data_IF_837736849135
#
_entry.id   IF_837736849135
#
_cell.length_a   1.000
_cell.length_b   1.000
_cell.length_c   1.000
_cell.angle_alpha   90.00
_cell.angle_beta   90.00
_cell.angle_gamma   90.00
#
_symmetry.space_group_name_H-M   'P 1'
#
loop_
_entity.id
_entity.type
_entity.pdbx_description
1 polymer ?
#
# COMPACT_ATOMS: atom_id res chain seq x y z
N UNK A 1 12.65 5.89 8.50
CA UNK A 1 13.18 6.19 7.11
C UNK A 1 14.30 7.19 6.62
N UNK A 2 14.49 8.34 7.53
CA UNK A 2 15.31 9.57 7.52
C UNK A 2 16.71 9.23 7.22
N UNK A 3 17.17 8.35 7.97
CA UNK A 3 18.89 7.99 8.00
C UNK A 3 19.33 7.56 6.70
N UNK A 4 18.78 6.72 5.31
CA UNK A 4 19.28 6.49 4.42
C UNK A 4 19.31 7.44 3.13
N UNK A 5 18.64 8.72 3.26
CA UNK A 5 18.30 10.14 2.22
C UNK A 5 19.71 10.50 2.18
N UNK A 6 20.08 11.20 3.78
CA UNK A 6 20.58 12.20 4.20
C UNK A 6 21.87 11.46 4.03
N UNK A 7 22.70 10.14 4.33
CA UNK A 7 24.14 9.48 4.05
C UNK A 7 24.36 9.01 2.14
N UNK A 8 23.12 8.94 1.94
CA UNK A 8 23.54 8.87 0.24
C UNK A 8 23.72 10.51 -0.16
N UNK A 9 22.76 11.04 0.44
CA UNK A 9 22.64 12.77 -0.32
C UNK A 9 24.66 12.91 0.04
N UNK A 10 25.31 12.56 1.31
CA UNK A 10 26.38 13.37 1.83
C UNK A 10 27.67 12.69 0.46
N UNK A 11 27.01 10.99 0.51
CA UNK A 11 28.07 10.24 -0.36
C UNK A 11 28.41 10.67 -2.14
N UNK A 12 26.87 11.20 -2.64
CA UNK A 12 27.08 11.82 -4.00
C UNK A 12 27.82 13.33 -3.79
N UNK A 13 27.45 14.29 -2.70
CA UNK A 13 27.92 15.23 -2.62
C UNK A 13 29.84 15.31 -2.58
N UNK A 14 30.24 14.02 -1.72
CA UNK A 14 31.94 13.74 -1.74
C UNK A 14 32.43 13.27 -3.15
N UNK A 15 31.49 12.12 -3.29
CA UNK A 15 31.99 12.25 -4.83
C UNK A 15 31.86 13.18 -5.77
N UNK A 16 30.52 14.02 -5.89
CA UNK A 16 30.53 14.79 -6.81
C UNK A 16 32.28 16.45 -6.88
N UNK A 17 32.21 16.13 -5.48
CA UNK A 17 33.64 17.20 -5.08
C UNK A 17 34.88 16.58 -5.50
N UNK A 18 35.18 15.51 -5.26
CA UNK A 18 36.18 14.63 -5.79
C UNK A 18 36.34 14.39 -7.34
N UNK A 19 35.01 14.39 -8.53
CA UNK A 19 35.16 14.61 -9.92
C UNK A 19 35.83 16.28 -10.01
N UNK A 20 34.89 17.21 -9.50
CA UNK A 20 35.13 18.42 -9.47
C UNK A 20 36.69 19.11 -8.94
N UNK A 21 37.13 18.71 -7.92
CA UNK A 21 38.95 19.00 -7.65
C UNK A 21 39.47 18.28 -8.56
N UNK A 22 39.23 17.31 -8.77
CA UNK A 22 39.91 16.12 -10.00
C UNK A 22 40.03 17.03 -11.53
N UNK A 23 39.00 17.03 -11.33
CA UNK A 23 38.82 17.23 -12.93
C UNK A 23 39.45 19.03 -13.28
N UNK A 24 39.36 19.92 -12.06
CA UNK A 24 40.08 21.18 -12.16
C UNK A 24 41.37 20.90 -11.87
N UNK A 25 42.07 19.69 -10.88
CA UNK A 25 43.64 19.91 -11.22
C UNK A 25 44.38 18.59 -12.06
N UNK A 26 43.40 17.98 -13.08
CA UNK A 26 44.04 17.66 -14.41
C UNK A 26 44.34 18.75 -15.54
N UNK A 27 42.86 19.41 -15.36
CA UNK A 27 43.14 20.44 -16.10
C UNK A 27 44.46 21.84 -16.27
N UNK A 28 44.78 21.80 -14.82
CA UNK A 28 45.85 22.45 -14.44
C UNK A 28 47.11 21.93 -14.69
N UNK A 29 47.23 20.34 -14.17
CA UNK A 29 48.77 19.81 -14.17
C UNK A 29 48.99 19.46 -15.80
N UNK A 30 48.04 18.75 -16.49
CA UNK A 30 47.95 17.93 -17.60
C UNK A 30 47.02 18.97 -18.74
N UNK A 31 46.60 20.21 -19.02
CA UNK A 31 46.15 21.01 -19.79
C UNK A 31 45.36 20.46 -20.67
N UNK A 32 44.52 19.27 -19.93
CA UNK A 32 43.54 18.88 -20.80
C UNK A 32 42.04 20.01 -20.28
N UNK A 33 40.82 19.46 -21.27
CA UNK A 33 39.53 20.40 -21.29
C UNK A 33 38.76 19.70 -19.94
N UNK A 34 38.09 20.78 -19.48
CA UNK A 34 37.37 20.01 -17.95
C UNK A 34 36.11 18.84 -18.63
N UNK A 35 35.97 18.70 -19.82
CA UNK A 35 35.45 17.92 -20.51
C UNK A 35 36.16 16.47 -20.26
N UNK A 36 36.95 16.79 -20.76
CA UNK A 36 38.16 15.17 -21.10
C UNK A 36 38.66 14.96 -19.83
N UNK A 37 39.13 16.06 -18.34
CA UNK A 37 38.80 15.44 -17.68
C UNK A 37 38.15 14.90 -16.95
N UNK A 38 36.78 15.06 -16.93
CA UNK A 38 35.57 14.70 -16.19
C UNK A 38 35.61 13.45 -16.87
N UNK A 39 35.67 13.55 -18.28
CA UNK A 39 35.13 11.59 -18.52
C UNK A 39 36.96 10.92 -18.28
N UNK A 40 37.90 11.33 -18.57
CA UNK A 40 39.02 10.75 -18.07
C UNK A 40 38.65 10.12 -16.13
N UNK A 41 38.78 11.06 -15.40
CA UNK A 41 38.13 10.56 -14.02
C UNK A 41 37.14 9.39 -14.11
N UNK A 42 36.09 9.66 -15.05
CA UNK A 42 34.83 8.88 -14.64
C UNK A 42 35.10 7.84 -15.29
N UNK A 43 35.93 7.15 -16.42
CA UNK A 43 36.55 6.24 -17.03
C UNK A 43 37.15 5.50 -16.35
N UNK A 44 37.93 5.96 -15.54
CA UNK A 44 39.08 5.71 -14.36
C UNK A 44 38.09 5.18 -12.96
N UNK A 45 37.49 6.22 -12.69
CA UNK A 45 36.96 5.03 -11.22
C UNK A 45 35.83 4.53 -11.45
N UNK A 46 35.51 4.51 -12.84
CA UNK A 46 34.66 3.34 -13.50
C UNK A 46 34.96 1.97 -13.64
N UNK A 47 36.35 2.34 -13.20
CA UNK A 47 37.28 0.93 -13.85
C UNK A 47 37.12 0.21 -15.27
N UNK A 48 36.58 1.18 -16.14
CA UNK A 48 36.46 1.26 -17.49
C UNK A 48 37.72 1.18 -18.49
N UNK A 49 39.08 2.12 -18.27
CA UNK A 49 40.07 2.48 -18.63
C UNK A 49 40.51 1.89 -20.02
N UNK A 50 39.69 2.95 -20.71
CA UNK A 50 39.95 2.80 -22.17
C UNK A 50 41.11 2.74 -22.71
N UNK A 51 42.30 3.96 -22.14
CA UNK A 51 43.48 4.34 -22.41
C UNK A 51 43.28 5.28 -23.26
N UNK A 52 42.71 5.90 -23.85
CA UNK A 52 42.55 6.95 -24.73
C UNK A 52 43.39 8.79 -24.53
N UNK A 53 43.57 8.84 -22.94
CA UNK A 53 43.57 9.41 -22.13
C UNK A 53 44.41 8.91 -21.01
N UNK A 54 45.88 9.59 -20.85
CA UNK A 54 46.60 9.35 -19.53
C UNK A 54 47.28 10.19 -18.85
N UNK A 55 47.64 10.25 -17.89
CA UNK A 55 48.54 11.43 -17.11
C UNK A 55 49.90 11.31 -17.63
N UNK A 56 50.73 12.51 -18.60
CA UNK A 56 52.15 11.97 -18.69
C UNK A 56 53.11 12.99 -18.08
N UNK A 57 52.53 13.85 -17.04
CA UNK A 57 53.11 14.89 -16.23
C UNK A 57 53.19 13.89 -14.56
N UNK A 58 54.22 13.64 -14.01
CA UNK A 58 54.53 12.88 -12.59
C UNK A 58 53.54 14.09 -11.55
N UNK A 59 53.13 14.67 -11.46
CA UNK A 59 52.01 15.31 -10.71
C UNK A 59 50.39 15.12 -10.93
N UNK A 60 50.20 14.83 -12.43
CA UNK A 60 49.03 14.56 -12.86
C UNK A 60 48.85 13.30 -12.59
N UNK A 61 49.78 12.33 -12.72
CA UNK A 61 50.42 10.58 -11.96
C UNK A 61 49.96 10.96 -10.77
N UNK A 62 50.48 11.39 -9.73
CA UNK A 62 50.09 11.35 -8.27
C UNK A 62 49.12 12.09 -8.10
N UNK A 63 48.02 12.70 -8.83
CA UNK A 63 47.23 13.23 -8.76
C UNK A 63 45.75 12.10 -9.01
N UNK A 64 45.95 11.60 -9.96
CA UNK A 64 45.50 10.69 -10.18
C UNK A 64 45.46 9.17 -9.29
N UNK A 65 46.22 8.60 -8.89
CA UNK A 65 46.50 7.64 -7.81
C UNK A 65 45.96 8.45 -6.68
N UNK A 66 46.02 9.02 -6.50
CA UNK A 66 44.91 10.04 -5.00
C UNK A 66 43.38 9.91 -5.39
N UNK A 67 43.15 9.96 -6.71
CA UNK A 67 41.89 10.13 -7.33
C UNK A 67 41.20 8.77 -7.26
N UNK A 68 42.09 7.91 -8.10
CA UNK A 68 41.37 6.55 -7.41
C UNK A 68 41.36 5.56 -6.62
N UNK A 69 41.95 5.98 -5.27
CA UNK A 69 41.62 5.35 -4.03
C UNK A 69 40.76 6.26 -3.47
N UNK A 70 40.31 7.51 -3.55
CA UNK A 70 38.83 8.53 -2.94
C UNK A 70 38.06 8.43 -4.00
N UNK A 71 38.13 8.06 -4.89
CA UNK A 71 36.97 7.67 -6.55
C UNK A 71 36.51 6.92 -6.81
N UNK A 72 37.11 5.64 -6.13
CA UNK A 72 36.55 4.62 -6.42
C UNK A 72 35.65 3.99 -5.48
N UNK A 73 36.03 4.49 -4.10
CA UNK A 73 35.52 4.24 -3.12
C UNK A 73 34.18 4.68 -2.92
N UNK A 74 34.25 5.75 -3.18
CA UNK A 74 33.18 6.73 -3.03
C UNK A 74 32.05 6.45 -4.34
N UNK A 75 32.43 6.01 -5.74
CA UNK A 75 31.40 5.57 -6.64
C UNK A 75 31.31 4.27 -6.37
N UNK A 76 31.52 3.07 -5.72
CA UNK A 76 30.84 2.16 -5.44
C UNK A 76 29.87 2.27 -4.53
N UNK A 77 30.18 3.34 -3.97
CA UNK A 77 29.24 3.28 -2.40
C UNK A 77 27.76 3.64 -3.03
N UNK A 78 28.36 5.26 -3.91
CA UNK A 78 26.86 5.57 -4.83
C UNK A 78 25.96 5.20 -5.48
N UNK A 79 27.03 4.07 -6.01
CA UNK A 79 26.17 3.22 -7.32
C UNK A 79 25.50 2.23 -6.32
N UNK A 80 26.32 1.44 -5.06
CA UNK A 80 25.27 0.60 -4.53
C UNK A 80 23.77 0.99 -3.58
N UNK A 81 24.37 2.29 -3.02
CA UNK A 81 22.82 3.02 -2.63
C UNK A 81 22.05 3.31 -3.43
N UNK A 82 22.03 3.91 -4.87
CA UNK A 82 21.35 3.91 -6.26
C UNK A 82 20.65 2.60 -6.50
N UNK A 83 21.50 1.24 -6.68
CA UNK A 83 20.51 0.29 -6.78
C UNK A 83 19.72 -0.29 -5.15
N UNK A 84 20.40 -0.05 -3.75
CA UNK A 84 19.57 -0.65 -2.92
C UNK A 84 18.24 0.86 -3.05
N UNK A 85 18.28 1.90 -3.48
CA UNK A 85 16.83 3.04 -3.13
C UNK A 85 15.91 2.02 -4.16
N UNK A 86 16.36 1.27 -5.58
CA UNK A 86 15.56 1.08 -6.54
C UNK A 86 14.89 -0.09 -6.34
N UNK A 87 15.94 -1.31 -5.79
CA UNK A 87 15.01 -1.97 -5.00
C UNK A 87 14.22 -2.34 -3.90
N UNK A 88 14.42 -1.18 -2.92
CA UNK A 88 13.69 -1.18 -1.71
C UNK A 88 12.23 -0.52 -2.08
N UNK A 89 12.31 0.09 -3.11
CA UNK A 89 10.83 1.19 -3.77
C UNK A 89 10.51 -0.52 -4.39
N UNK A 90 11.07 -1.28 -5.40
CA UNK A 90 10.35 -2.37 -5.60
C UNK A 90 9.61 -3.20 -4.57
N UNK A 91 10.81 -3.51 -3.49
CA UNK A 91 10.00 -4.28 -2.62
C UNK A 91 8.95 -3.59 -1.76
N UNK A 92 9.21 -2.54 -1.59
CA UNK A 92 7.63 -1.78 -0.98
C UNK A 92 6.08 -2.14 -1.57
N UNK A 93 6.61 -1.38 -3.11
CA UNK A 93 5.64 -2.04 -3.98
C UNK A 93 5.28 -3.38 -3.93
N UNK A 94 5.78 -4.17 -4.30
CA UNK A 94 5.70 -5.87 -3.86
C UNK A 94 4.48 -5.93 -2.89
N UNK A 95 5.01 -5.12 -1.73
CA UNK A 95 3.99 -5.72 -0.53
C UNK A 95 3.01 -4.73 -0.16
N UNK A 96 2.98 -4.14 -1.21
CA UNK A 96 1.69 -3.35 -0.94
C UNK A 96 0.73 -3.79 -2.59
N UNK A 97 1.15 -4.52 -3.08
CA UNK A 97 0.20 -5.56 -4.00
C UNK A 97 0.05 -6.54 -3.09
N UNK A 98 1.09 -7.18 -2.58
CA UNK A 98 0.40 -8.39 -1.48
C UNK A 98 -0.58 -8.35 -0.99
N UNK A 99 -0.64 -7.19 -0.07
CA UNK A 99 -1.88 -6.18 0.55
C UNK A 99 -2.62 -6.22 0.15
N UNK A 100 -3.04 -6.07 -0.92
CA UNK A 100 -4.21 -6.08 -2.13
C UNK A 100 -4.66 -6.75 -2.51
N UNK A 101 -4.19 -8.00 -2.77
CA UNK A 101 -4.42 -9.61 -2.83
C UNK A 101 -4.94 -9.52 -1.89
N UNK A 102 -4.78 -9.90 -0.47
CA UNK A 102 -5.19 -10.77 0.67
C UNK A 102 -6.10 -10.10 0.83
N UNK A 103 -6.11 -8.99 0.60
CA UNK A 103 -7.54 -7.68 1.01
C UNK A 103 -8.74 -8.17 -0.14
N UNK A 104 -8.66 -9.02 -1.37
CA UNK A 104 -9.41 -9.43 -2.52
C UNK A 104 -10.00 -11.25 -2.14
N UNK A 105 -8.81 -11.73 -1.51
CA UNK A 105 -8.91 -13.21 -0.76
C UNK A 105 -10.39 -12.75 0.84
N UNK A 106 -9.89 -11.67 1.04
CA UNK A 106 -11.05 -11.41 2.18
C UNK A 106 -12.46 -10.80 1.71
N UNK A 107 -12.05 -9.96 0.83
CA UNK A 107 -14.03 -9.87 0.20
C UNK A 107 -14.63 -10.75 -0.27
N UNK A 108 -13.60 -11.95 -0.96
CA UNK A 108 -14.38 -13.22 -2.26
C UNK A 108 -15.17 -14.06 -0.74
N UNK A 109 -13.95 -14.32 0.66
CA UNK A 109 -14.35 -14.98 1.46
C UNK A 109 -15.76 -14.94 2.89
N UNK A 110 -15.17 -13.45 3.13
CA UNK A 110 -15.75 -12.88 4.02
C UNK A 110 -16.28 -11.56 3.39
N UNK A 111 -15.87 -10.71 3.41
CA UNK A 111 -16.46 -9.23 3.33
C UNK A 111 -17.54 -8.65 2.32
N UNK A 112 -17.78 -9.17 1.44
CA UNK A 112 -19.17 -9.59 0.57
C UNK A 112 -20.24 -9.86 1.49
N UNK A 113 -20.50 -11.31 1.78
CA UNK A 113 -21.43 -11.64 3.28
C UNK A 113 -21.86 -10.96 3.75
N UNK A 114 -20.38 -10.28 5.12
CA UNK A 114 -20.17 -9.57 6.01
C UNK A 114 -21.24 -8.44 5.67
N UNK A 115 -20.89 -7.32 3.99
CA UNK A 115 -21.56 -6.53 3.73
C UNK A 115 -22.96 -6.69 3.60
N UNK A 116 -23.67 -7.69 3.45
CA UNK A 116 -24.80 -8.18 2.71
C UNK A 116 -25.81 -8.04 4.31
N UNK A 117 -25.15 -9.30 5.24
CA UNK A 117 -25.38 -9.26 6.69
C UNK A 117 -25.62 -7.43 7.15
N UNK A 118 -24.38 -7.01 7.37
CA UNK A 118 -24.78 -5.98 8.27
C UNK A 118 -26.05 -4.87 7.44
N UNK A 119 -25.57 -4.61 6.26
CA UNK A 119 -26.94 -4.38 5.08
C UNK A 119 -28.20 -4.32 5.56
N UNK A 120 -28.58 -5.37 6.07
CA UNK A 120 -29.85 -6.29 6.59
C UNK A 120 -30.57 -5.12 7.88
N UNK A 121 -29.36 -4.77 8.99
CA UNK A 121 -29.35 -4.26 9.75
C UNK A 121 -29.57 -2.37 9.97
N UNK A 122 -29.48 -1.98 8.70
CA UNK A 122 -30.14 -0.70 8.71
C UNK A 122 -31.63 -0.60 7.47
N UNK A 123 -32.50 0.30 8.60
CA UNK A 123 -33.40 0.67 8.14
C UNK A 123 -33.64 1.24 6.99
N UNK A 124 -32.49 2.15 7.13
CA UNK A 124 -32.71 3.26 5.80
C UNK A 124 -31.23 3.57 5.32
N UNK A 125 -30.64 2.99 4.61
CA UNK A 125 -29.41 3.37 3.54
C UNK A 125 -30.33 4.97 2.35
N UNK A 126 -30.76 5.40 2.91
CA UNK A 126 -31.24 6.64 2.03
C UNK A 126 -30.10 7.87 1.17
N UNK A 127 -29.26 8.10 2.04
CA UNK A 127 -28.33 9.08 2.04
C UNK A 127 -26.67 8.31 1.99
N UNK A 128 -26.06 8.10 0.59
CA UNK A 128 -24.78 7.78 0.49
C UNK A 128 -25.05 6.23 -0.35
N UNK A 129 -26.23 5.69 -0.59
CA UNK A 129 -26.12 4.67 -1.50
C UNK A 129 -25.41 5.03 -3.07
N UNK A 130 -25.37 6.15 -3.52
CA UNK A 130 -24.90 6.64 -4.81
C UNK A 130 -23.69 7.01 -4.61
N UNK A 131 -22.59 6.80 -3.31
CA UNK A 131 -21.30 6.71 -3.52
C UNK A 131 -20.85 5.52 -2.78
N UNK A 132 -21.94 4.29 -2.92
CA UNK A 132 -21.86 2.80 -3.05
C UNK A 132 -21.90 2.35 -3.96
N UNK A 133 -22.77 2.61 -4.77
CA UNK A 133 -22.83 2.19 -6.69
C UNK A 133 -22.45 2.57 -7.46
N UNK A 134 -20.90 1.76 -7.01
CA UNK A 134 -20.04 1.51 -8.08
C UNK A 134 -20.16 1.05 -9.41
N UNK A 135 -19.74 1.62 -10.54
CA UNK A 135 -19.82 1.62 -11.64
C UNK A 135 -18.65 1.43 -12.74
N UNK A 136 -18.73 1.12 -14.02
CA UNK A 136 -17.73 1.20 -14.84
C UNK A 136 -17.66 2.55 -15.40
N UNK A 137 -17.92 3.52 -14.79
CA UNK A 137 -17.91 4.98 -15.28
C UNK A 137 -16.70 5.83 -13.91
N UNK A 138 -17.05 5.05 -13.23
CA UNK A 138 -16.14 6.03 -12.03
C UNK A 138 -14.77 6.01 -11.84
N UNK A 139 -13.94 7.45 -11.71
CA UNK A 139 -12.77 7.54 -11.80
C UNK A 139 -12.55 7.75 -10.24
N UNK A 140 -10.76 8.08 -10.37
CA UNK A 140 -10.04 8.10 -9.39
C UNK A 140 -10.88 9.23 -7.85
N UNK A 141 -11.06 10.38 -8.64
CA UNK A 141 -11.89 11.34 -8.27
C UNK A 141 -13.39 10.87 -7.57
N UNK A 142 -14.03 10.61 -8.25
CA UNK A 142 -15.36 9.49 -7.61
C UNK A 142 -15.03 8.65 -6.41
N UNK A 143 -14.22 7.70 -6.45
CA UNK A 143 -13.70 6.86 -5.72
C UNK A 143 -12.97 7.83 -4.32
N UNK A 144 -12.39 9.16 -4.39
CA UNK A 144 -11.97 9.64 -3.10
C UNK A 144 -12.89 10.29 -3.02
N UNK A 145 -13.99 11.27 -3.33
CA UNK A 145 -14.98 11.69 -2.87
C UNK A 145 -15.77 10.79 -1.89
N UNK A 146 -16.31 9.36 -2.52
CA UNK A 146 -17.23 8.73 -2.00
C UNK A 146 -16.67 7.94 -0.87
N UNK A 147 -14.73 7.77 -0.75
CA UNK A 147 -14.38 7.66 0.76
C UNK A 147 -14.51 8.41 1.80
N UNK A 148 -14.42 9.62 1.45
CA UNK A 148 -14.74 11.11 2.30
C UNK A 148 -15.86 10.81 2.52
N UNK A 149 -17.75 10.88 2.36
CA UNK A 149 -18.50 10.69 2.47
C UNK A 149 -18.80 9.63 3.12
N UNK A 150 -18.47 8.80 3.19
CA UNK A 150 -18.34 7.12 4.07
C UNK A 150 -18.23 7.53 5.39
N UNK A 151 -16.70 8.32 5.12
CA UNK A 151 -16.24 8.49 6.64
C UNK A 151 -17.06 9.33 7.68
N UNK A 152 -17.71 9.90 7.02
CA UNK A 152 -18.58 11.33 7.59
C UNK A 152 -19.93 10.33 7.87
N UNK A 153 -20.39 9.13 7.12
CA UNK A 153 -21.60 8.50 6.92
C UNK A 153 -22.17 7.95 8.49
N UNK A 154 -23.10 8.64 9.30
CA UNK A 154 -23.64 8.26 10.29
C UNK A 154 -24.68 6.44 10.23
N UNK A 155 -24.14 5.98 10.31
CA UNK A 155 -24.97 4.48 9.58
C UNK A 155 -25.59 4.24 11.52
N UNK A 156 -26.65 4.26 10.87
CA UNK A 156 -27.69 3.53 12.69
C UNK A 156 -27.96 2.40 11.94
N UNK A 157 -26.94 1.30 12.37
CA UNK A 157 -26.91 0.07 12.77
C UNK A 157 -27.64 -0.22 13.86
N UNK A 158 -29.01 -1.24 13.88
CA UNK A 158 -29.55 -1.78 13.86
C UNK A 158 -29.03 -3.50 14.39
N UNK A 159 -28.51 -3.83 15.33
CA UNK A 159 -28.18 -5.36 15.23
C UNK A 159 -29.26 -6.06 15.73
N UNK A 160 -30.51 -6.01 16.30
CA UNK A 160 -31.71 -6.47 16.25
C UNK A 160 -32.41 -6.98 15.22
N UNK A 161 -32.26 -5.89 14.20
CA UNK A 161 -32.74 -6.48 12.95
C UNK A 161 -32.08 -7.22 11.94
N UNK A 162 -31.06 -7.09 12.36
CA UNK A 162 -30.03 -8.35 11.68
C UNK A 162 -30.27 -9.64 12.57
N UNK A 163 -30.01 -11.16 12.43
CA UNK A 163 -30.61 -12.11 12.63
C UNK A 163 -28.88 -12.31 13.52
N UNK A 164 -28.45 -12.19 15.19
CA UNK A 164 -27.76 -11.82 15.35
C UNK A 164 -27.10 -13.60 15.70
N UNK A 165 -28.23 -14.28 15.69
CA UNK A 165 -27.62 -15.70 16.06
C UNK A 165 -27.07 -16.77 14.55
N UNK A 166 -27.36 -16.02 13.26
CA UNK A 166 -26.48 -16.28 12.19
C UNK A 166 -25.83 -15.59 11.58
N UNK A 167 -25.38 -14.15 12.12
CA UNK A 167 -24.30 -13.46 11.68
C UNK A 167 -23.07 -14.94 13.12
N UNK A 168 -23.08 -14.59 13.88
CA UNK A 168 -22.59 -15.22 15.12
C UNK A 168 -21.84 -16.94 14.66
N UNK A 169 -23.18 -17.33 13.68
CA UNK A 169 -22.29 -18.89 13.11
C UNK A 169 -21.29 -18.44 12.03
N UNK A 170 -21.98 -17.79 11.00
CA UNK A 170 -20.86 -16.92 10.07
C UNK A 170 -19.46 -16.75 10.19
N UNK A 171 -19.62 -15.87 11.49
CA UNK A 171 -18.01 -15.67 11.67
C UNK A 171 -17.27 -16.17 12.59
N UNK A 172 -17.83 -17.33 12.85
CA UNK A 172 -17.66 -18.46 13.94
C UNK A 172 -17.01 -19.65 13.16
N UNK A 173 -17.55 -19.46 11.83
CA UNK A 173 -17.24 -20.21 10.76
C UNK A 173 -15.72 -19.72 10.15
N UNK A 174 -16.02 -18.36 9.62
CA UNK A 174 -14.92 -17.96 9.00
C UNK A 174 -13.45 -16.89 10.29
N UNK A 175 -13.52 -17.74 11.44
CA UNK A 175 -12.38 -17.54 12.25
C UNK A 175 -11.41 -17.86 11.98
N UNK A 176 -11.05 -19.15 11.98
CA UNK A 176 -9.65 -19.35 11.78
C UNK A 176 -9.53 -18.66 10.01
N UNK A 177 -10.13 -18.71 9.72
CA UNK A 177 -9.53 -17.72 8.13
C UNK A 177 -9.04 -16.31 8.30
N UNK A 178 -9.96 -15.67 9.77
CA UNK A 178 -9.57 -14.20 9.80
C UNK A 178 -8.24 -14.41 10.89
N UNK A 179 -8.27 -15.36 11.46
CA UNK A 179 -6.72 -15.32 12.25
C UNK A 179 -5.62 -15.26 11.64
N UNK A 180 -5.89 -16.48 10.38
CA UNK A 180 -4.53 -16.76 9.19
C UNK A 180 -4.33 -15.54 8.57
N UNK A 181 -5.17 -14.82 8.21
CA UNK A 181 -5.10 -13.55 7.49
C UNK A 181 -4.55 -12.55 8.30
N UNK A 182 -4.33 -12.63 9.88
CA UNK A 182 -3.95 -11.19 10.59
C UNK A 182 -2.81 -12.03 11.09
N UNK A 183 -2.14 -13.23 11.03
CA UNK A 183 -0.91 -14.10 10.85
C UNK A 183 -0.11 -13.65 10.11
N UNK A 184 -0.13 -12.83 8.75
CA UNK A 184 0.18 -12.87 7.49
C UNK A 184 1.45 -11.77 7.86
N UNK A 185 2.68 -11.96 7.12
CA UNK A 185 3.88 -11.02 7.55
C UNK A 185 3.99 -9.88 6.68
N UNK A 186 2.37 -9.63 6.44
CA UNK A 186 2.80 -8.44 5.28
C UNK A 186 1.75 -7.44 5.84
N UNK A 187 0.63 -7.69 7.26
CA UNK A 187 -0.25 -6.99 7.62
C UNK A 187 0.53 -6.73 8.75
N UNK A 188 0.49 -5.14 9.14
CA UNK A 188 1.15 -4.88 9.98
C UNK A 188 0.28 -4.49 11.32
N UNK A 189 0.51 -4.62 12.66
CA UNK A 189 0.10 -3.27 14.09
C UNK A 189 -0.65 -2.52 13.23
N UNK A 190 -1.63 -1.79 14.12
CA UNK A 190 -2.20 -0.53 13.31
C UNK A 190 -2.81 -0.40 11.52
N UNK A 191 -2.49 -1.55 10.96
CA UNK A 191 -2.77 -1.05 9.42
C UNK A 191 -4.59 -1.31 9.18
N UNK A 192 -5.36 -0.54 8.27
CA UNK A 192 -6.46 0.08 8.47
C UNK A 192 -7.61 -1.29 8.04
N UNK A 193 -6.85 -2.05 7.14
CA UNK A 193 -7.14 -4.15 6.92
C UNK A 193 -7.02 -4.79 8.53
N UNK A 194 -5.85 -4.77 8.98
CA UNK A 194 -5.76 -5.43 10.29
C UNK A 194 -6.86 -5.07 11.39
N UNK A 195 -7.03 -3.84 11.66
CA UNK A 195 -7.60 -2.95 12.51
C UNK A 195 -9.39 -3.77 12.09
N UNK A 196 -10.02 -3.69 10.66
CA UNK A 196 -10.76 -4.26 10.52
C UNK A 196 -11.26 -5.45 10.55
N UNK A 197 -10.03 -6.14 10.41
CA UNK A 197 -10.34 -7.81 11.17
C UNK A 197 -10.36 -7.88 12.12
N UNK A 198 -9.39 -7.44 13.03
CA UNK A 198 -9.42 -7.27 14.63
C UNK A 198 -11.40 -7.15 15.18
N UNK A 199 -11.46 -5.44 14.68
CA UNK A 199 -13.16 -5.55 14.58
C UNK A 199 -14.40 -6.47 14.34
N UNK A 200 -13.98 -7.06 13.68
CA UNK A 200 -14.56 -8.47 13.12
C UNK A 200 -14.45 -9.19 13.66
N UNK A 201 -13.67 -9.64 14.53
CA UNK A 201 -12.94 -11.10 15.90
C UNK A 201 -13.65 -9.98 16.71
N UNK A 202 -13.90 -9.05 17.15
CA UNK A 202 -14.18 -8.20 18.93
C UNK A 202 -15.54 -8.08 18.60
N UNK A 203 -16.55 -8.25 17.51
CA UNK A 203 -17.76 -8.31 16.90
C UNK A 203 -17.87 -9.95 17.65
N UNK A 204 -17.75 -11.04 16.77
CA UNK A 204 -17.71 -12.24 17.27
C UNK A 204 -17.52 -12.66 18.58
N UNK A 205 -16.63 -11.91 19.36
CA UNK A 205 -16.20 -12.56 20.57
C UNK A 205 -17.38 -11.45 21.80
N UNK A 206 -17.49 -10.78 21.36
CA UNK A 206 -18.99 -9.86 22.17
C UNK A 206 -20.17 -10.54 21.90
N UNK A 207 -20.51 -11.42 20.48
CA UNK A 207 -21.62 -11.91 20.31
C UNK A 207 -21.95 -13.58 21.03
N UNK A 208 -20.34 -13.90 21.34
CA UNK A 208 -20.33 -14.96 21.59
C UNK A 208 -20.28 -15.19 23.51
N UNK A 209 -19.94 -13.92 23.97
CA UNK A 209 -19.97 -13.69 25.53
C UNK A 209 -21.80 -13.67 25.88
N UNK A 210 -22.73 -13.39 24.46
CA UNK A 210 -23.86 -13.72 25.44
C UNK A 210 -24.63 -14.98 25.14
N UNK A 211 -25.29 -14.61 26.62
CA UNK A 211 -25.72 -16.26 26.70
C UNK A 211 -26.81 -16.71 26.31
N UNK A 212 -27.81 -15.66 25.40
CA UNK A 212 -28.85 -15.71 24.52
C UNK A 212 -29.00 -14.37 23.68
N UNK A 213 -28.94 -15.18 22.43
CA UNK A 213 -29.02 -14.16 21.32
C UNK A 213 -30.33 -13.49 21.05
N UNK A 214 -31.36 -14.13 20.88
CA UNK A 214 -32.71 -14.10 20.79
C UNK A 214 -33.52 -13.09 21.86
N UNK A 215 -32.74 -13.37 23.17
CA UNK A 215 -33.45 -11.93 23.96
C UNK A 215 -32.27 -11.36 24.81
N UNK A 216 -31.70 -10.44 23.47
CA UNK A 216 -30.89 -9.08 23.88
C UNK A 216 -31.68 -8.30 24.81
N UNK A 217 -30.94 -7.75 26.07
CA UNK A 217 -31.36 -6.41 27.10
C UNK A 217 -31.18 -5.36 25.86
N UNK A 218 -32.03 -3.85 26.14
CA UNK A 218 -31.91 -3.01 25.47
C UNK A 218 -30.62 -2.39 25.72
N UNK A 219 -29.84 -2.34 25.81
CA UNK A 219 -28.40 -1.98 26.62
C UNK A 219 -27.87 -2.86 25.57
N UNK A 220 -27.79 -4.02 25.66
CA UNK A 220 -27.24 -5.33 24.68
C UNK A 220 -27.16 -4.82 23.16
N UNK A 221 -28.18 -4.54 22.83
CA UNK A 221 -28.62 -4.54 21.53
C UNK A 221 -28.05 -3.39 21.24
N UNK A 222 -28.08 -1.95 21.88
CA UNK A 222 -26.79 -1.01 21.81
C UNK A 222 -26.12 -0.64 21.32
N UNK A 223 -25.22 -1.85 22.50
CA UNK A 223 -24.41 -2.07 22.51
C UNK A 223 -23.21 -2.42 21.81
N UNK A 224 -24.11 -3.10 20.97
CA UNK A 224 -23.41 -4.63 20.09
C UNK A 224 -23.97 -3.60 18.24
N UNK A 225 -24.93 -3.04 18.40
CA UNK A 225 -24.86 -2.73 16.98
C UNK A 225 -24.04 -1.44 17.13
N UNK A 226 -23.55 -0.86 17.95
CA UNK A 226 -22.27 -0.17 17.54
C UNK A 226 -21.34 -0.52 17.03
N UNK A 227 -20.73 -1.57 17.53
CA UNK A 227 -19.73 -2.30 17.41
C UNK A 227 -19.56 -3.00 15.99
N UNK A 228 -21.24 -3.28 15.36
CA UNK A 228 -21.67 -4.15 13.82
C UNK A 228 -21.29 -2.66 13.04
N UNK A 229 -21.96 -1.20 13.80
CA UNK A 229 -21.77 -0.53 13.13
C UNK A 229 -20.23 0.26 12.53
N UNK A 230 -19.62 0.05 13.63
CA UNK A 230 -17.67 0.30 13.51
C UNK A 230 -17.46 -0.71 12.11
N UNK A 231 -17.71 -1.83 12.43
CA UNK A 231 -17.15 -3.26 11.75
C UNK A 231 -17.53 -2.76 10.16
N UNK A 232 -19.12 -2.39 9.74
CA UNK A 232 -19.71 -2.13 8.93
C UNK A 232 -19.24 -0.90 8.14
N UNK A 233 -18.74 0.16 9.13
CA UNK A 233 -17.77 1.61 8.57
C UNK A 233 -16.70 0.75 7.76
N UNK A 234 -16.12 0.30 8.48
CA UNK A 234 -14.70 -0.24 7.95
C UNK A 234 -14.50 -1.35 6.75
N UNK A 235 -15.39 -1.74 6.80
CA UNK A 235 -15.62 -2.78 5.62
C UNK A 235 -15.81 -1.70 4.43
N UNK A 236 -16.92 -0.94 4.28
CA UNK A 236 -17.42 -0.09 3.12
C UNK A 236 -16.16 0.90 2.64
N UNK A 237 -15.10 1.03 3.64
CA UNK A 237 -14.08 1.63 3.53
C UNK A 237 -13.12 0.81 2.85
N UNK A 238 -12.80 -0.37 3.46
CA UNK A 238 -11.94 -1.31 2.83
C UNK A 238 -12.40 -1.68 1.37
N UNK A 239 -13.66 -1.29 0.85
CA UNK A 239 -14.24 -2.56 -0.08
C UNK A 239 -14.08 -1.14 -0.86
N UNK A 240 -14.38 -0.18 -0.97
CA UNK A 240 -14.41 1.17 -1.43
C UNK A 240 -12.87 1.53 -2.50
N UNK A 241 -12.13 1.22 -1.30
CA UNK A 241 -10.22 0.82 -1.63
C UNK A 241 -10.27 -0.24 -3.13
N UNK A 242 -10.91 -1.74 -2.29
CA UNK A 242 -10.57 -2.59 -3.08
C UNK A 242 -11.49 -2.43 -4.31
N UNK A 243 -12.35 -2.15 -4.35
CA UNK A 243 -13.17 -1.34 -5.85
C UNK A 243 -12.14 -0.76 -6.44
N UNK A 244 -11.84 0.55 -5.93
CA UNK A 244 -10.71 1.19 -6.65
C UNK A 244 -9.15 0.48 -7.42
N UNK A 245 -8.72 -0.70 -6.94
CA UNK A 245 -7.53 -0.98 -6.88
C UNK A 245 -7.59 -2.14 -7.91
N UNK A 246 -9.30 -3.12 -7.82
CA UNK A 246 -9.79 -3.61 -9.28
C UNK A 246 -9.63 -3.27 -10.56
N UNK A 247 -10.17 -2.08 -10.13
CA UNK A 247 -10.57 -0.85 -11.12
C UNK A 247 -9.24 -0.86 -12.32
N UNK A 248 -7.90 -0.32 -11.19
CA UNK A 248 -6.91 -0.01 -11.87
C UNK A 248 -5.82 -1.37 -12.80
N UNK A 249 -6.11 -2.07 -11.64
CA UNK A 249 -4.85 -3.24 -11.96
C UNK A 249 -5.50 -4.67 -12.42
N UNK A 250 -7.10 -5.05 -11.94
CA UNK A 250 -7.71 -6.08 -12.42
C UNK A 250 -8.97 -5.77 -12.78
N UNK A 251 -9.47 -4.64 -14.58
CA UNK A 251 -10.42 -5.20 -14.90
C UNK A 251 -11.18 -6.10 -14.98
N UNK A 252 -11.07 -7.16 -15.21
CA UNK A 252 -11.75 -8.52 -15.68
C UNK A 252 -12.35 -8.58 -14.04
N UNK A 253 -11.82 -8.59 -13.28
CA UNK A 253 -12.03 -8.76 -11.59
C UNK A 253 -12.91 -7.48 -11.30
N UNK A 254 -12.97 -6.54 -11.73
CA UNK A 254 -13.65 -4.99 -11.42
C UNK A 254 -15.47 -5.32 -12.07
N UNK A 255 -15.12 -5.67 -13.72
CA UNK A 255 -16.34 -6.16 -14.38
C UNK A 255 -17.52 -7.02 -13.15
N UNK A 256 -16.47 -8.18 -12.73
CA UNK A 256 -17.48 -8.85 -11.86
C UNK A 256 -18.20 -8.08 -10.52
N UNK A 257 -16.71 -7.69 -9.76
CA UNK A 257 -17.34 -7.10 -8.63
C UNK A 257 -18.42 -5.50 -8.76
N UNK A 258 -18.27 -5.24 -10.00
CA UNK A 258 -19.26 -4.17 -10.38
C UNK A 258 -21.05 -4.94 -10.01
N UNK A 259 -21.20 -6.10 -10.88
CA UNK A 259 -22.12 -6.80 -11.64
C UNK A 259 -22.54 -7.42 -10.35
N UNK A 260 -21.93 -7.76 -9.38
CA UNK A 260 -22.33 -8.37 -7.98
C UNK A 260 -22.28 -7.22 -6.72
N UNK A 261 -22.31 -5.82 -7.12
CA UNK A 261 -22.45 -4.97 -6.27
C UNK A 261 -23.26 -5.24 -5.08
N UNK A 262 -23.40 -5.23 -3.59
CA UNK A 262 -24.23 -5.38 -2.89
C UNK A 262 -25.22 -4.04 -3.09
N UNK A 263 -24.95 -2.97 -3.27
CA UNK A 263 -25.75 -1.85 -3.69
C UNK A 263 -26.22 -1.60 -4.34
N UNK A 264 -26.34 -2.15 -5.83
CA UNK A 264 -27.12 -1.91 -6.55
C UNK A 264 -27.90 -3.10 -7.11
N UNK A 265 -29.67 -2.47 -6.87
CA UNK A 265 -30.53 -3.55 -6.69
C UNK A 265 -30.64 -3.95 -8.33
N UNK A 266 -30.32 -3.52 -9.58
CA UNK A 266 -30.23 -4.27 -10.98
C UNK A 266 -28.74 -5.20 -10.54
N UNK A 267 -28.36 -5.29 -9.77
CA UNK A 267 -26.72 -6.16 -9.98
C UNK A 267 -27.14 -7.71 -10.51
N UNK A 268 -26.80 -8.30 -11.44
CA UNK A 268 -26.65 -9.73 -11.81
C UNK A 268 -25.15 -10.13 -12.10
N UNK A 269 -24.90 -11.21 -11.30
CA UNK A 269 -23.18 -11.92 -11.93
C UNK A 269 -23.61 -12.38 -13.50
N UNK A 270 -24.95 -12.53 -13.82
CA UNK A 270 -24.64 -12.91 -15.41
C UNK A 270 -24.79 -11.84 -16.28
N UNK A 271 -24.13 -12.08 -17.75
CA UNK A 271 -23.72 -11.09 -18.70
C UNK A 271 -24.88 -11.23 -19.10
N UNK A 272 -25.54 -10.19 -19.09
CA UNK A 272 -27.13 -9.85 -19.63
C UNK A 272 -26.15 -9.97 -21.78
N UNK A 273 -27.04 -10.36 -22.51
CA UNK A 273 -26.25 -9.79 -24.00
C UNK A 273 -27.02 -8.66 -24.74
#
# INVERSE_FOLDING_TARGET
MYSGDTRFRLYLLVFLSVLLLGSIGLAIFEGLSLFDAIYFIIVTIATVGYGDIVPVTDEGRLLVLILIIAGVGTFVTVVAYAIDMTLSRSDLRAREKKVKMIIGVFFSEVGFSMIEICKAGIPEIRTGIDDLRVNEQWDAKRFAKAKKNISLLNLRMDICLVDPVALLHFLKEKRIFLIMLLQHPMLFEHDPFSDMILAICHLEEELSARRDLNRLSPSDCAHLSRDCDRVFHLLLLRWLEHMEYLKRYYPFLFSLAVRTNPFDPEADPEVKD
#
